data_IF_740518002652
#
_entry.id   IF_740518002652
#
_cell.length_a   1.000
_cell.length_b   1.000
_cell.length_c   1.000
_cell.angle_alpha   90.00
_cell.angle_beta   90.00
_cell.angle_gamma   90.00
#
_symmetry.space_group_name_H-M   'P 1'
#
loop_
_entity.id
_entity.type
_entity.pdbx_description
1 polymer ?
#
# COMPACT_ATOMS: atom_id res chain seq x y z
N UNK A 1 1.80 11.19 17.41
CA UNK A 1 1.44 9.98 16.84
C UNK A 1 2.62 9.70 15.41
N UNK A 2 2.84 8.76 15.62
CA UNK A 2 3.62 8.43 14.78
C UNK A 2 3.66 7.86 13.42
N UNK A 3 4.36 8.50 12.04
CA UNK A 3 3.86 8.05 11.01
C UNK A 3 3.36 6.41 10.21
N UNK A 4 4.27 5.41 10.75
CA UNK A 4 4.17 4.11 11.33
C UNK A 4 2.36 3.96 11.43
N UNK A 5 2.04 4.26 12.70
CA UNK A 5 0.72 4.47 13.26
C UNK A 5 -0.40 4.24 12.72
N UNK A 6 -0.47 6.41 11.88
CA UNK A 6 -1.17 6.81 10.99
C UNK A 6 -1.52 6.28 9.65
N UNK A 7 -0.14 5.19 8.96
CA UNK A 7 -0.14 5.05 7.71
C UNK A 7 -1.43 3.21 8.16
N UNK A 8 -1.26 2.69 8.97
CA UNK A 8 -1.83 1.27 9.12
C UNK A 8 -3.19 1.92 9.83
N UNK A 9 -3.42 2.57 10.43
CA UNK A 9 -5.01 3.40 11.07
C UNK A 9 -5.65 3.35 9.72
N UNK A 10 -4.83 4.55 8.99
CA UNK A 10 -5.62 5.35 7.52
C UNK A 10 -6.07 3.69 6.86
N UNK A 11 -4.97 3.04 6.41
CA UNK A 11 -5.10 1.56 6.06
C UNK A 11 -6.38 0.59 6.26
N UNK A 12 -6.19 0.80 7.60
CA UNK A 12 -7.87 0.06 8.38
C UNK A 12 -9.04 0.15 8.20
N UNK A 13 -9.07 2.19 8.20
CA UNK A 13 -10.23 2.55 7.66
C UNK A 13 -10.49 2.34 6.28
N UNK A 14 -9.76 2.61 4.95
CA UNK A 14 -9.90 1.79 4.02
C UNK A 14 -10.63 0.64 3.75
N UNK A 15 -10.03 -0.48 5.02
CA UNK A 15 -11.41 -1.97 4.40
C UNK A 15 -12.58 -1.27 5.33
N UNK A 16 -12.73 -0.49 6.52
CA UNK A 16 -13.98 -0.50 7.12
C UNK A 16 -14.83 0.61 6.27
N UNK A 17 -14.52 0.87 5.00
CA UNK A 17 -14.74 2.03 3.88
C UNK A 17 -15.01 0.97 2.26
N UNK A 18 -14.64 -0.41 2.32
CA UNK A 18 -14.62 -1.08 1.45
C UNK A 18 -16.09 -2.60 1.82
N UNK A 19 -16.08 -2.51 3.30
CA UNK A 19 -16.97 -3.48 4.16
C UNK A 19 -18.40 -2.44 3.50
N UNK A 20 -18.03 -1.35 3.85
CA UNK A 20 -19.67 -0.87 3.80
C UNK A 20 -20.05 -0.77 2.55
N UNK A 21 -19.18 -0.15 1.43
CA UNK A 21 -19.43 -0.57 0.04
C UNK A 21 -20.22 -2.06 -0.13
N UNK A 22 -19.27 -3.17 0.16
CA UNK A 22 -19.61 -4.30 -0.20
C UNK A 22 -21.61 -4.76 0.35
N UNK A 23 -21.12 -4.63 1.74
CA UNK A 23 -22.70 -4.26 2.30
C UNK A 23 -23.82 -3.69 2.15
N UNK A 24 -23.92 -2.13 1.63
CA UNK A 24 -24.64 -1.45 1.05
C UNK A 24 -24.58 -1.28 -0.06
N UNK A 25 -23.60 -0.97 -1.03
CA UNK A 25 -23.38 -0.36 -2.15
C UNK A 25 -22.89 0.75 -2.44
N UNK A 26 -22.95 1.67 -1.13
CA UNK A 26 -22.65 3.21 -0.92
C UNK A 26 -20.76 3.07 -0.79
N UNK A 27 -19.85 3.70 -1.90
CA UNK A 27 -19.21 4.25 -2.21
C UNK A 27 -18.18 4.99 -1.37
N UNK A 28 -19.36 6.06 -0.64
CA UNK A 28 -18.91 7.50 -0.12
C UNK A 28 -18.39 7.39 0.82
N UNK A 29 -17.58 6.52 1.61
CA UNK A 29 -16.84 6.13 2.82
C UNK A 29 -15.57 5.99 2.64
N UNK A 30 -15.73 4.49 1.06
CA UNK A 30 -14.01 3.87 1.13
C UNK A 30 -13.68 5.41 0.11
N UNK A 31 -14.16 6.40 -0.76
CA UNK A 31 -13.90 7.41 -1.26
C UNK A 31 -13.21 8.30 -0.27
N UNK A 32 -13.63 8.59 0.67
CA UNK A 32 -13.23 9.73 1.48
C UNK A 32 -11.89 8.61 2.30
N UNK A 33 -11.99 7.42 2.82
CA UNK A 33 -10.80 6.86 3.48
C UNK A 33 -9.55 6.77 2.42
N UNK A 34 -9.69 6.52 1.33
CA UNK A 34 -8.60 6.62 0.30
C UNK A 34 -8.12 7.92 -0.06
N UNK A 35 -8.48 9.17 0.27
CA UNK A 35 -8.19 9.58 0.33
C UNK A 35 -6.81 10.44 1.64
N UNK A 36 -7.61 10.24 2.33
CA UNK A 36 -6.81 10.43 3.75
C UNK A 36 -5.85 9.38 3.78
N UNK A 37 -5.76 7.94 3.14
CA UNK A 37 -4.39 7.25 2.63
C UNK A 37 -3.54 7.89 2.00
N UNK A 38 -3.97 8.38 0.58
CA UNK A 38 -3.25 9.33 0.16
C UNK A 38 -2.45 10.35 0.30
N UNK A 39 -3.07 11.38 1.30
CA UNK A 39 -2.63 12.07 2.73
C UNK A 39 -1.40 11.39 2.80
N UNK A 40 -1.53 10.12 3.53
CA UNK A 40 -0.24 9.79 4.33
C UNK A 40 1.05 9.72 3.43
N UNK A 41 0.48 9.22 1.97
CA UNK A 41 1.53 9.34 0.92
C UNK A 41 2.21 10.46 0.93
N UNK A 42 2.14 11.50 0.85
CA UNK A 42 1.47 13.07 0.84
C UNK A 42 2.37 13.36 1.45
N UNK A 43 2.13 13.27 2.93
CA UNK A 43 3.03 14.01 3.76
C UNK A 43 3.97 13.30 4.11
N UNK A 44 4.59 11.79 4.21
CA UNK A 44 5.37 11.40 4.44
C UNK A 44 6.49 11.90 3.20
N UNK A 45 6.05 11.84 2.30
CA UNK A 45 7.12 12.35 0.92
C UNK A 45 7.42 13.82 1.22
N UNK A 46 6.65 14.40 2.16
CA UNK A 46 7.14 15.86 2.23
C UNK A 46 8.12 15.87 3.28
N UNK A 47 7.91 15.31 4.25
CA UNK A 47 8.72 14.94 5.40
C UNK A 47 10.35 14.40 4.81
N UNK A 48 10.40 13.61 3.67
CA UNK A 48 11.43 13.23 3.40
C UNK A 48 12.21 13.68 2.49
N UNK A 49 11.43 14.70 1.54
CA UNK A 49 11.85 15.83 0.66
C UNK A 49 12.89 16.96 1.79
N UNK A 50 11.99 17.58 2.35
CA UNK A 50 12.59 18.27 3.82
C UNK A 50 13.51 17.59 4.30
N UNK A 51 13.92 16.61 4.63
CA UNK A 51 15.44 15.64 5.08
C UNK A 51 16.04 15.28 3.76
N UNK A 52 15.82 15.27 2.45
CA UNK A 52 17.08 15.73 1.45
C UNK A 52 17.32 14.05 1.16
N UNK A 53 16.24 13.29 1.59
CA UNK A 53 16.10 11.74 1.21
C UNK A 53 15.39 11.52 -0.32
N UNK A 54 14.37 12.31 -0.44
CA UNK A 54 13.71 11.23 -1.68
C UNK A 54 12.47 12.63 -1.90
N UNK A 55 11.63 12.54 -3.45
CA UNK A 55 11.13 13.73 -3.34
C UNK A 55 9.68 12.94 -3.70
N UNK A 56 8.38 13.30 -3.65
CA UNK A 56 6.91 12.75 -4.54
C UNK A 56 7.10 12.10 -5.60
N UNK A 57 7.81 13.07 -6.60
CA UNK A 57 8.18 12.65 -7.86
C UNK A 57 8.44 10.95 -8.33
N UNK A 58 10.06 10.75 -6.82
CA UNK A 58 10.46 9.68 -7.01
C UNK A 58 9.70 9.01 -6.36
N UNK A 59 8.73 8.93 -5.94
CA UNK A 59 7.91 7.86 -5.49
C UNK A 59 6.93 7.51 -6.53
N UNK A 60 6.51 8.79 -7.14
CA UNK A 60 5.55 8.32 -8.15
C UNK A 60 6.19 7.65 -9.08
N UNK A 61 7.77 8.10 -9.91
CA UNK A 61 8.33 7.40 -11.24
C UNK A 61 8.73 5.95 -10.40
N UNK A 62 8.72 6.10 -9.13
CA UNK A 62 9.53 4.24 -8.82
C UNK A 62 8.14 3.31 -8.87
N UNK A 63 6.74 3.73 -8.41
CA UNK A 63 5.68 3.20 -9.03
C UNK A 63 5.27 2.67 -10.12
N UNK A 64 5.38 4.13 -11.06
CA UNK A 64 5.17 3.69 -12.80
C UNK A 64 6.04 2.45 -13.12
N UNK A 65 7.53 3.13 -12.62
CA UNK A 65 8.28 2.11 -13.39
C UNK A 65 7.72 0.29 -12.78
N UNK A 66 7.41 0.39 -11.96
CA UNK A 66 6.45 -1.18 -11.40
C UNK A 66 5.86 -1.49 -11.93
N UNK A 67 4.77 -0.36 -12.16
CA UNK A 67 3.47 -1.03 -13.05
C UNK A 67 3.69 -1.38 -14.27
N UNK A 68 4.63 -0.27 -14.60
CA UNK A 68 5.08 -0.72 -16.60
C UNK A 68 5.80 -2.44 -16.75
N UNK A 69 6.54 -2.74 -15.75
CA UNK A 69 7.53 -3.95 -15.75
C UNK A 69 6.63 -4.98 -15.58
N UNK A 70 5.29 -4.61 -14.57
CA UNK A 70 4.53 -5.57 -14.19
C UNK A 70 3.22 -6.07 -14.99
N UNK A 71 3.22 -5.37 -16.04
CA UNK A 71 2.36 -5.01 -16.93
C UNK A 71 2.59 -5.25 -18.27
N UNK A 72 3.99 -6.05 -18.84
CA UNK A 72 4.48 -6.41 -20.11
C UNK A 72 3.81 -6.55 -21.16
N UNK A 73 1.92 -7.35 -21.15
CA UNK A 73 1.28 -7.77 -22.00
C UNK A 73 0.20 -6.51 -22.45
N UNK A 74 0.78 -5.19 -22.03
CA UNK A 74 0.23 -4.02 -21.92
C UNK A 74 1.30 -2.78 -22.81
N UNK A 75 2.40 -2.89 -21.79
CA UNK A 75 3.24 -1.85 -22.17
C UNK A 75 4.74 -2.49 -22.95
N UNK A 76 4.79 -3.99 -23.37
CA UNK A 76 5.72 -4.21 -23.40
C UNK A 76 4.83 -5.55 -24.99
N UNK A 77 6.02 -6.44 -25.34
CA UNK A 77 5.28 -7.35 -26.26
C UNK A 77 5.14 -9.18 -25.66
N UNK A 78 5.04 -9.15 -24.74
CA UNK A 78 4.25 -10.39 -23.94
C UNK A 78 2.63 -10.11 -23.95
N UNK A 79 2.12 -11.37 -24.60
CA UNK A 79 1.07 -11.40 -24.59
C UNK A 79 0.31 -12.17 -23.40
N UNK A 80 -1.31 -12.11 -22.94
CA UNK A 80 -1.98 -12.61 -22.00
C UNK A 80 -2.92 -13.55 -22.91
N UNK A 81 -3.00 -14.62 -22.17
CA UNK A 81 -4.02 -15.30 -22.84
C UNK A 81 -5.33 -14.85 -21.59
N UNK A 82 -5.82 -14.41 -20.50
CA UNK A 82 -6.99 -14.29 -19.43
C UNK A 82 -6.09 -13.53 -18.85
N UNK A 83 -7.14 -13.20 -17.50
CA UNK A 83 -6.90 -12.74 -16.28
C UNK A 83 -6.11 -13.39 -15.04
N UNK A 84 -5.69 -14.81 -15.63
CA UNK A 84 -5.30 -15.34 -14.75
C UNK A 84 -4.16 -15.35 -14.93
N UNK A 85 -3.78 -15.41 -16.42
CA UNK A 85 -2.27 -15.65 -16.72
C UNK A 85 -1.38 -14.15 -16.19
N UNK A 86 -2.33 -13.31 -15.91
CA UNK A 86 -1.97 -11.27 -15.68
C UNK A 86 -1.59 -11.77 -14.45
N UNK A 87 -2.03 -12.32 -13.45
CA UNK A 87 -2.27 -12.53 -12.26
C UNK A 87 -0.86 -13.66 -12.01
N UNK A 88 -0.80 -14.47 -12.48
CA UNK A 88 0.61 -15.33 -12.59
C UNK A 88 1.61 -14.61 -12.91
N UNK A 89 1.50 -14.01 -14.42
CA UNK A 89 3.04 -13.14 -14.59
C UNK A 89 2.66 -11.95 -13.20
N UNK A 90 2.39 -11.45 -13.13
CA UNK A 90 2.30 -10.48 -12.11
C UNK A 90 3.06 -11.22 -11.02
N UNK A 91 2.79 -12.27 -10.77
CA UNK A 91 3.25 -12.95 -8.87
C UNK A 91 4.63 -12.99 -9.39
N UNK A 92 4.96 -13.83 -10.77
CA UNK A 92 6.45 -14.05 -11.27
C UNK A 92 7.55 -12.93 -11.03
N UNK A 93 6.76 -12.09 -11.61
CA UNK A 93 7.33 -10.39 -11.07
C UNK A 93 7.95 -9.91 -10.20
N UNK A 94 6.64 -10.05 -9.45
CA UNK A 94 6.92 -9.82 -8.23
C UNK A 94 8.50 -10.38 -7.39
N UNK A 95 8.02 -11.64 -7.70
CA UNK A 95 9.51 -12.33 -6.77
C UNK A 95 11.11 -12.35 -7.16
N UNK A 96 10.94 -11.77 -8.74
CA UNK A 96 11.96 -11.52 -9.35
C UNK A 96 12.79 -9.76 -8.54
N UNK A 97 11.39 -9.19 -8.23
CA UNK A 97 11.86 -7.68 -7.78
C UNK A 97 11.97 -7.84 -6.52
N UNK A 98 12.01 -9.01 -5.82
CA UNK A 98 12.28 -9.48 -4.28
C UNK A 98 13.57 -9.70 -3.74
N UNK A 99 14.26 -10.05 -5.54
CA UNK A 99 15.64 -10.87 -4.88
C UNK A 99 16.69 -9.65 -4.82
N UNK A 100 17.20 -9.69 -3.64
CA UNK A 100 18.24 -8.62 -3.24
C UNK A 100 17.67 -8.23 -1.73
N UNK A 101 16.24 -8.30 -1.72
CA UNK A 101 15.57 -7.46 -0.60
C UNK A 101 15.45 -8.64 0.58
N UNK A 102 16.32 -9.63 0.94
CA UNK A 102 16.43 -10.38 1.78
C UNK A 102 15.97 -9.90 2.93
N UNK A 103 16.87 -8.38 3.37
CA UNK A 103 16.50 -7.84 4.65
C UNK A 103 15.17 -8.08 4.74
N UNK A 104 14.00 -7.51 4.13
CA UNK A 104 12.76 -7.85 4.18
C UNK A 104 12.54 -9.43 5.10
N UNK A 105 13.38 -10.41 5.29
CA UNK A 105 12.43 -11.45 6.14
C UNK A 105 12.91 -11.00 7.43
N UNK A 106 13.58 -10.54 7.76
CA UNK A 106 14.25 -10.10 9.08
C UNK A 106 12.92 -8.81 9.90
N UNK A 107 12.72 -7.70 8.58
CA UNK A 107 12.15 -6.29 9.05
C UNK A 107 10.55 -6.60 9.12
N UNK A 108 9.85 -7.34 7.86
CA UNK A 108 8.81 -7.59 7.92
C UNK A 108 7.79 -8.16 8.56
N UNK A 109 8.35 -9.18 9.20
CA UNK A 109 7.79 -9.97 10.69
C UNK A 109 7.62 -8.62 12.21
N UNK A 110 8.54 -7.89 11.75
CA UNK A 110 8.66 -7.16 13.01
C UNK A 110 7.34 -5.97 12.54
N UNK A 111 7.37 -5.58 11.62
CA UNK A 111 6.07 -4.66 11.03
C UNK A 111 5.03 -5.21 11.24
N UNK A 112 4.71 -6.42 10.77
CA UNK A 112 3.61 -7.34 11.08
C UNK A 112 3.13 -7.03 12.72
N UNK A 113 4.03 -7.41 13.66
CA UNK A 113 3.91 -7.09 15.11
C UNK A 113 3.34 -5.92 15.74
N UNK A 114 4.46 -4.59 15.19
CA UNK A 114 4.02 -3.39 15.21
C UNK A 114 2.73 -2.81 14.82
N UNK A 115 2.47 -3.81 13.58
CA UNK A 115 0.98 -3.12 13.03
C UNK A 115 -0.16 -3.25 14.25
N UNK A 116 -0.17 -4.88 14.43
CA UNK A 116 -1.38 -5.51 15.19
C UNK A 116 -1.40 -4.38 16.84
N UNK A 117 -0.02 -4.12 17.23
CA UNK A 117 -0.07 -3.01 18.49
C UNK A 117 -0.50 -2.15 18.01
N UNK A 118 -0.35 -0.97 16.86
CA UNK A 118 -0.93 0.10 16.46
C UNK A 118 -2.25 0.07 16.56
N UNK A 119 -2.77 -0.82 15.67
CA UNK A 119 -4.29 -1.63 15.91
C UNK A 119 -5.13 -1.74 17.27
N UNK A 120 -4.29 -1.89 18.04
CA UNK A 120 -4.97 -2.07 19.35
C UNK A 120 -5.16 -0.77 20.20
N UNK A 121 -3.56 -0.37 20.12
CA UNK A 121 -3.87 1.07 20.67
C UNK A 121 -4.96 2.20 19.92
N UNK A 122 -5.10 1.85 18.64
CA UNK A 122 -6.26 2.57 18.13
C UNK A 122 -7.65 1.99 18.75
N UNK A 123 -8.12 1.06 18.69
CA UNK A 123 -9.32 0.09 19.01
C UNK A 123 -9.21 0.62 20.80
N UNK A 124 -8.74 1.12 21.57
CA UNK A 124 -8.47 1.52 22.76
C UNK A 124 -8.84 3.06 22.70
N UNK A 125 -7.79 3.72 22.26
CA UNK A 125 -8.39 5.54 22.02
C UNK A 125 -9.98 5.84 21.31
N UNK A 126 -9.99 4.57 20.54
CA UNK A 126 -11.79 5.24 19.71
C UNK A 126 -12.65 4.50 20.61
N UNK A 127 -12.42 3.52 21.90
CA UNK A 127 -13.49 2.99 22.58
C UNK A 127 -14.50 1.45 21.88
N UNK A 128 -13.46 1.02 21.05
CA UNK A 128 -14.28 0.05 20.01
C UNK A 128 -13.05 -1.30 19.98
N UNK A 129 -14.04 -2.59 20.28
CA UNK A 129 -13.74 -3.65 20.58
C UNK A 129 -12.98 -4.30 19.30
#
# INVERSE_FOLDING_TARGET
MSMRACCIEEAAEVVCGADIYDETGDPSNLREELGDLLFQVLLNSQIAEDEGLFTLDDVIDGIAAKMISRHPHVFGDEKAADSAAVIARWNELKKTEKTGKEWQKEYLPRAFSESVEFIDRARERKGIK
#
